data_IF_229282587904
#
_entry.id   IF_229282587904
#
_cell.length_a   1.000
_cell.length_b   1.000
_cell.length_c   1.000
_cell.angle_alpha   90.00
_cell.angle_beta   90.00
_cell.angle_gamma   90.00
#
_symmetry.space_group_name_H-M   'P 1'
#
loop_
_entity.id
_entity.type
_entity.pdbx_description
1 polymer ?
#
# COMPACT_ATOMS: atom_id res chain seq x y z
N UNK A 1 -1.39 -17.52 -6.43
CA UNK A 1 -0.16 -17.47 -6.50
C UNK A 1 0.17 -16.90 -7.39
N UNK A 2 0.61 -15.33 -7.36
CA UNK A 2 1.29 -14.69 -8.48
C UNK A 2 2.72 -14.30 -8.40
N UNK A 3 3.69 -14.57 -8.92
CA UNK A 3 4.94 -14.26 -9.60
C UNK A 3 5.48 -13.69 -10.88
N UNK A 4 5.84 -12.42 -10.74
CA UNK A 4 6.31 -11.85 -12.18
C UNK A 4 7.29 -10.47 -11.67
N UNK A 5 8.12 -10.27 -13.18
CA UNK A 5 8.92 -9.55 -13.16
C UNK A 5 8.18 -8.24 -13.97
N UNK A 6 8.73 -7.26 -13.63
CA UNK A 6 8.62 -6.52 -14.39
C UNK A 6 9.26 -5.30 -14.76
N UNK A 7 9.85 -4.30 -15.19
CA UNK A 7 11.00 -3.16 -15.16
C UNK A 7 12.30 -4.08 -14.52
N UNK A 8 12.51 -5.00 -14.26
CA UNK A 8 13.87 -6.09 -13.84
C UNK A 8 13.12 -5.81 -12.17
N UNK A 9 12.12 -5.80 -11.93
CA UNK A 9 11.73 -5.99 -10.12
C UNK A 9 10.81 -6.67 -10.37
N UNK A 10 10.99 -7.77 -9.13
CA UNK A 10 9.88 -9.12 -9.19
C UNK A 10 8.86 -8.56 -8.06
N UNK A 11 7.58 -8.87 -8.51
CA UNK A 11 6.45 -8.52 -7.46
C UNK A 11 6.08 -10.06 -6.89
N UNK A 12 5.82 -10.73 -6.03
CA UNK A 12 5.69 -11.96 -5.43
C UNK A 12 4.80 -11.75 -4.40
N UNK A 13 3.06 -12.47 -4.42
CA UNK A 13 2.14 -12.33 -3.48
C UNK A 13 2.76 -13.46 -2.57
N UNK A 14 3.30 -14.26 -2.44
CA UNK A 14 3.83 -14.88 -1.47
C UNK A 14 4.96 -14.46 -0.14
N UNK A 15 5.47 -13.34 -1.20
CA UNK A 15 6.77 -12.29 0.07
C UNK A 15 5.76 -12.11 0.81
N UNK A 16 5.38 -10.42 -0.44
CA UNK A 16 4.72 -9.39 -0.09
C UNK A 16 3.78 -10.12 1.27
N UNK A 17 3.17 -8.75 1.72
CA UNK A 17 2.43 -8.48 2.54
C UNK A 17 0.98 -7.59 1.58
N UNK A 18 -0.16 -8.94 1.89
CA UNK A 18 -1.46 -8.21 1.49
C UNK A 18 -1.78 -6.69 2.79
N UNK A 19 -2.43 -5.49 1.97
CA UNK A 19 -2.56 -4.69 2.73
C UNK A 19 -4.49 -4.98 2.59
N UNK A 20 -5.20 -4.83 1.31
CA UNK A 20 -6.19 -4.92 1.75
C UNK A 20 -6.73 -5.91 0.36
N UNK A 21 -8.03 -6.71 0.59
CA UNK A 21 -8.49 -7.15 -0.74
C UNK A 21 -10.30 -6.54 -0.77
N UNK A 22 -10.27 -6.35 -2.49
CA UNK A 22 -11.90 -5.36 -1.62
C UNK A 22 -12.31 -6.65 -3.68
N UNK A 23 -13.93 -6.34 -3.40
CA UNK A 23 -14.46 -6.54 -4.36
C UNK A 23 -14.16 -5.93 -5.73
N UNK A 24 -13.71 -6.85 -6.91
CA UNK A 24 -14.25 -5.86 -8.19
C UNK A 24 -15.78 -6.25 -8.98
N UNK A 25 -15.97 -4.94 -9.00
CA UNK A 25 -17.53 -5.09 -9.83
C UNK A 25 -17.31 -5.17 -11.22
N UNK A 26 -18.24 -5.78 -11.84
CA UNK A 26 -18.31 -4.69 -13.47
C UNK A 26 -19.63 -5.35 -13.52
N UNK A 27 -19.62 -5.07 -15.14
CA UNK A 27 -21.35 -4.82 -15.82
C UNK A 27 -21.34 -5.86 -16.97
N UNK A 28 -22.62 -6.35 -16.87
CA UNK A 28 -22.47 -7.26 -17.88
C UNK A 28 -22.42 -6.97 -19.82
N UNK A 29 -21.51 -7.33 -20.78
CA UNK A 29 -21.61 -6.83 -21.81
C UNK A 29 -22.68 -8.10 -22.76
N UNK A 30 -23.25 -8.05 -23.64
CA UNK A 30 -23.74 -8.25 -24.85
C UNK A 30 -22.03 -8.99 -26.10
N UNK A 31 -22.77 -9.96 -26.48
CA UNK A 31 -21.59 -10.02 -27.83
C UNK A 31 -21.07 -8.98 -28.90
N UNK A 32 -21.69 -7.54 -28.45
CA UNK A 32 -20.81 -6.75 -29.48
C UNK A 32 -20.38 -5.37 -28.50
N UNK A 33 -20.16 -5.81 -26.72
CA UNK A 33 -19.70 -5.18 -26.11
C UNK A 33 -20.40 -3.81 -25.33
N UNK A 34 -21.70 -4.11 -25.61
CA UNK A 34 -23.00 -3.21 -25.08
C UNK A 34 -23.51 -4.05 -23.69
N UNK A 35 -23.14 -2.90 -22.57
CA UNK A 35 -23.70 -2.82 -21.05
C UNK A 35 -24.94 -3.56 -21.06
N UNK A 36 -25.23 -4.78 -20.61
CA UNK A 36 -26.83 -5.41 -20.33
C UNK A 36 -27.75 -5.13 -19.28
N UNK A 37 -26.81 -4.64 -18.55
CA UNK A 37 -27.37 -4.55 -16.84
C UNK A 37 -26.71 -2.99 -16.96
N UNK A 38 -27.83 -2.00 -15.73
CA UNK A 38 -27.39 -1.16 -15.40
C UNK A 38 -26.50 -1.40 -13.69
N UNK A 39 -26.51 -2.91 -13.34
CA UNK A 39 -26.12 -2.78 -11.82
C UNK A 39 -25.03 -3.79 -12.14
N UNK A 40 -23.72 -3.31 -11.63
CA UNK A 40 -22.65 -4.11 -11.38
C UNK A 40 -22.56 -5.41 -10.61
N UNK A 41 -22.19 -6.39 -10.67
CA UNK A 41 -21.96 -7.62 -9.91
C UNK A 41 -20.22 -7.74 -9.61
N UNK A 42 -20.37 -8.14 -8.49
CA UNK A 42 -18.92 -8.90 -8.70
C UNK A 42 -18.38 -9.71 -9.29
N UNK A 43 -16.99 -9.67 -10.14
CA UNK A 43 -16.64 -10.54 -10.91
C UNK A 43 -15.77 -11.12 -10.40
N UNK A 44 -14.63 -11.13 -9.45
CA UNK A 44 -13.58 -11.44 -8.60
C UNK A 44 -12.95 -10.03 -7.32
N UNK A 45 -11.67 -9.94 -7.34
CA UNK A 45 -11.28 -9.41 -6.21
C UNK A 45 -10.03 -8.60 -6.79
N UNK A 46 -9.65 -7.56 -6.17
CA UNK A 46 -8.66 -7.00 -6.48
C UNK A 46 -7.94 -6.72 -4.96
N UNK A 47 -6.83 -7.02 -5.05
CA UNK A 47 -5.61 -6.65 -3.80
C UNK A 47 -4.61 -6.13 -4.22
N UNK A 48 -4.45 -5.22 -3.07
CA UNK A 48 -3.25 -4.32 -2.64
C UNK A 48 -1.84 -4.79 -2.30
N UNK A 49 -0.87 -4.91 -2.65
CA UNK A 49 0.37 -5.63 -1.89
C UNK A 49 1.13 -4.73 -1.68
N UNK A 50 2.06 -4.60 -0.38
CA UNK A 50 3.34 -4.18 -0.30
C UNK A 50 4.32 -5.28 -0.01
N UNK A 51 5.28 -4.80 -1.21
CA UNK A 51 6.83 -5.72 -0.67
C UNK A 51 7.43 -5.50 0.14
N UNK A 52 8.69 -6.18 0.60
CA UNK A 52 9.22 -6.20 1.68
C UNK A 52 10.36 -4.73 1.92
N UNK A 53 10.53 -4.47 0.15
CA UNK A 53 11.27 -2.77 0.24
C UNK A 53 10.44 -1.68 0.03
N UNK A 54 9.07 -1.89 0.53
CA UNK A 54 7.84 -1.05 0.26
C UNK A 54 7.52 -0.35 -1.01
N UNK A 55 7.55 -1.10 -1.95
CA UNK A 55 6.99 -1.38 -3.55
C UNK A 55 5.13 -1.22 -3.75
N UNK A 56 4.61 -0.86 -3.99
CA UNK A 56 3.40 -1.22 -4.00
C UNK A 56 2.63 -1.72 -5.04
N UNK A 57 2.11 -2.85 -5.33
CA UNK A 57 1.44 -3.74 -6.69
C UNK A 57 -0.01 -3.76 -6.28
N UNK A 58 -1.22 -3.83 -7.21
CA UNK A 58 -2.21 -4.61 -7.02
C UNK A 58 -2.00 -5.92 -8.24
N UNK A 59 -2.99 -6.61 -7.52
CA UNK A 59 -3.18 -8.52 -8.77
C UNK A 59 -4.76 -7.96 -8.02
N UNK A 60 -5.05 -8.26 -9.60
CA UNK A 60 -6.42 -8.61 -10.03
C UNK A 60 -6.84 -10.13 -9.93
N UNK A 61 -7.54 -10.55 -9.60
CA UNK A 61 -8.47 -11.80 -9.86
C UNK A 61 -9.91 -12.07 -9.98
N UNK A 62 -10.29 -12.39 -11.80
CA UNK A 62 -11.60 -12.16 -11.81
C UNK A 62 -11.53 -13.17 -13.34
N UNK A 63 -12.58 -13.81 -13.06
CA UNK A 63 -13.41 -14.64 -14.13
C UNK A 63 -13.69 -14.28 -15.37
N UNK A 64 -12.89 -14.63 -16.46
CA UNK A 64 -12.82 -14.29 -17.89
C UNK A 64 -14.00 -14.66 -18.41
N UNK A 65 -14.63 -15.85 -18.31
CA UNK A 65 -15.54 -16.57 -18.83
C UNK A 65 -17.27 -16.07 -19.04
N UNK A 66 -17.40 -14.90 -18.26
CA UNK A 66 -18.48 -14.70 -17.26
C UNK A 66 -19.43 -13.29 -18.29
N UNK A 67 -18.56 -12.89 -19.07
CA UNK A 67 -19.40 -12.12 -20.40
C UNK A 67 -19.24 -10.68 -19.41
N UNK A 68 -18.30 -10.11 -18.45
CA UNK A 68 -18.39 -9.51 -17.31
C UNK A 68 -17.23 -8.57 -17.84
N UNK A 69 -17.41 -6.88 -18.19
CA UNK A 69 -15.87 -6.22 -17.88
C UNK A 69 -15.76 -5.43 -16.75
N UNK A 70 -14.91 -5.80 -15.79
CA UNK A 70 -14.81 -5.05 -14.84
C UNK A 70 -14.60 -3.03 -14.52
N UNK A 71 -15.27 -2.64 -13.77
CA UNK A 71 -15.54 -1.62 -13.71
C UNK A 71 -14.01 -0.80 -13.63
N UNK A 72 -14.27 0.01 -14.32
CA UNK A 72 -12.77 1.23 -14.57
C UNK A 72 -12.38 1.68 -12.90
N UNK A 73 -11.29 1.69 -12.61
CA UNK A 73 -10.64 2.04 -11.11
C UNK A 73 -10.21 3.50 -11.89
N UNK A 74 -10.36 4.32 -11.03
CA UNK A 74 -9.65 5.81 -11.27
C UNK A 74 -8.35 5.76 -10.74
N UNK A 75 -7.63 4.60 -10.88
CA UNK A 75 -6.06 4.44 -10.99
C UNK A 75 -5.89 4.07 -11.95
N UNK A 76 -5.64 4.87 -13.36
CA UNK A 76 -4.77 4.60 -14.38
C UNK A 76 -6.09 3.60 -15.62
N UNK A 77 -5.68 3.82 -16.68
CA UNK A 77 -6.03 3.50 -17.89
C UNK A 77 -5.62 2.04 -18.11
N UNK A 78 -5.84 1.29 -17.11
CA UNK A 78 -5.60 -0.19 -17.34
C UNK A 78 -6.27 -0.91 -18.54
N UNK A 79 -5.75 -1.23 -18.87
CA UNK A 79 -6.54 -2.42 -20.32
C UNK A 79 -7.80 -3.96 -19.45
N UNK A 80 -8.44 -3.73 -19.78
CA UNK A 80 -9.43 -4.49 -19.50
C UNK A 80 -8.65 -6.24 -19.36
N UNK A 81 -7.69 -5.99 -19.77
CA UNK A 81 -7.24 -7.76 -20.40
C UNK A 81 -5.89 -8.05 -19.18
N UNK A 82 -5.74 -7.38 -18.64
CA UNK A 82 -4.80 -7.79 -17.40
C UNK A 82 -4.99 -8.59 -16.41
N UNK A 83 -4.95 -9.62 -16.67
CA UNK A 83 -4.95 -10.19 -15.05
C UNK A 83 -2.65 -10.57 -15.25
N UNK A 84 -2.70 -10.00 -13.61
CA UNK A 84 -1.54 -9.79 -13.26
C UNK A 84 -0.87 -8.85 -12.78
N UNK A 85 0.00 -8.44 -12.19
CA UNK A 85 0.33 -7.73 -11.30
C UNK A 85 0.79 -6.03 -11.97
N UNK A 86 0.18 -5.09 -10.79
CA UNK A 86 0.33 -3.74 -11.78
C UNK A 86 0.63 -2.69 -10.74
N UNK A 87 2.09 -2.66 -11.02
CA UNK A 87 2.90 -1.54 -10.11
C UNK A 87 2.18 -0.69 -10.08
N UNK A 88 2.11 0.15 -8.31
CA UNK A 88 1.46 1.08 -8.14
C UNK A 88 3.12 2.23 -7.23
N UNK A 89 3.28 3.46 -7.29
CA UNK A 89 3.65 4.51 -6.56
C UNK A 89 2.98 4.59 -5.48
N UNK A 90 3.52 5.18 -4.29
CA UNK A 90 2.78 5.17 -3.22
C UNK A 90 1.36 6.28 -3.12
N UNK A 91 1.36 7.08 -3.91
CA UNK A 91 0.32 8.15 -4.37
C UNK A 91 -0.76 7.14 -4.65
N UNK A 92 -0.60 6.76 -5.84
CA UNK A 92 -1.25 5.62 -6.48
C UNK A 92 -1.62 4.88 -5.78
N UNK A 93 -1.18 3.96 -4.51
CA UNK A 93 -1.52 2.91 -3.81
C UNK A 93 -2.68 4.05 -3.09
N UNK A 94 -2.27 5.22 -2.33
CA UNK A 94 -3.08 5.73 -1.56
C UNK A 94 -4.36 6.00 -2.16
N UNK A 95 -4.21 6.79 -3.12
CA UNK A 95 -5.77 7.31 -4.12
C UNK A 95 -6.30 5.97 -4.47
N UNK A 96 -6.02 4.74 -4.96
CA UNK A 96 -6.58 3.13 -4.61
C UNK A 96 -7.66 2.89 -3.58
N UNK A 97 -6.55 3.41 -2.30
CA UNK A 97 -7.30 2.76 -0.88
C UNK A 97 -8.83 3.85 -0.52
N UNK A 98 -8.19 5.00 -1.01
CA UNK A 98 -9.64 6.30 -1.01
C UNK A 98 -10.54 5.84 -2.02
N UNK A 99 -10.42 5.13 -3.36
CA UNK A 99 -11.35 4.94 -4.12
C UNK A 99 -11.99 4.05 -4.00
N UNK A 100 -11.62 3.18 -3.02
CA UNK A 100 -12.20 2.00 -2.47
C UNK A 100 -13.46 2.10 -1.20
N UNK A 101 -13.16 3.12 -0.64
CA UNK A 101 -13.67 3.71 0.54
C UNK A 101 -13.16 3.19 1.75
N UNK A 102 -12.02 2.48 1.88
CA UNK A 102 -11.45 2.50 2.45
C UNK A 102 -11.26 3.46 4.12
N UNK A 103 -12.06 3.15 5.18
CA UNK A 103 -11.68 3.85 6.79
C UNK A 103 -10.39 4.77 6.32
N UNK A 104 -10.08 5.77 7.68
CA UNK A 104 -9.08 5.99 7.54
C UNK A 104 -7.88 5.56 8.59
N UNK A 105 -8.56 5.08 9.54
CA UNK A 105 -7.67 4.16 10.68
C UNK A 105 -6.87 3.33 10.02
N UNK A 106 -7.41 2.46 9.01
CA UNK A 106 -7.23 1.26 8.09
C UNK A 106 -6.06 2.03 7.17
N UNK A 107 -6.31 3.10 6.15
CA UNK A 107 -5.55 4.06 5.50
C UNK A 107 -4.23 3.94 6.24
N UNK A 108 -4.14 4.79 7.48
CA UNK A 108 -2.90 4.93 8.17
C UNK A 108 -2.25 3.51 8.62
N UNK A 109 -3.22 2.31 8.82
CA UNK A 109 -2.32 1.25 9.47
C UNK A 109 -1.66 0.57 8.30
N UNK A 110 -2.04 1.02 7.04
CA UNK A 110 -1.32 0.20 5.49
C UNK A 110 -0.06 1.24 5.57
N UNK A 111 -0.16 2.45 5.38
CA UNK A 111 0.71 3.70 4.21
C UNK A 111 1.42 3.91 5.68
N UNK A 112 1.39 4.09 7.32
CA UNK A 112 1.66 4.85 7.79
C UNK A 112 0.75 6.08 7.74
N UNK A 113 1.37 7.30 8.51
CA UNK A 113 0.67 8.71 8.67
C UNK A 113 0.54 9.22 6.90
N UNK A 114 -0.38 9.62 7.15
CA UNK A 114 -0.98 10.27 5.97
C UNK A 114 -0.78 11.74 5.71
N UNK A 115 0.17 12.49 5.19
CA UNK A 115 0.13 13.86 5.48
C UNK A 115 -0.86 14.76 5.09
N UNK A 116 -1.23 15.82 5.94
CA UNK A 116 -2.57 16.48 5.93
C UNK A 116 -2.05 17.43 4.62
N UNK A 117 -3.65 18.21 4.14
CA UNK A 117 -3.63 18.79 3.08
C UNK A 117 -2.45 20.09 3.35
N UNK A 118 -1.43 20.16 2.53
CA UNK A 118 -0.85 21.35 2.52
C UNK A 118 0.47 20.97 2.61
N UNK A 119 1.05 19.49 3.47
CA UNK A 119 2.36 19.00 4.13
C UNK A 119 2.75 18.19 2.72
N UNK A 120 4.34 18.90 2.43
CA UNK A 120 4.94 18.94 1.47
C UNK A 120 5.59 17.13 0.99
N UNK A 121 5.79 16.28 0.57
CA UNK A 121 5.80 14.99 0.51
C UNK A 121 7.67 15.37 0.54
N UNK A 122 8.29 14.64 1.57
CA UNK A 122 9.97 14.76 1.24
C UNK A 122 10.59 13.86 1.08
N UNK A 123 11.46 13.19 0.13
CA UNK A 123 12.32 12.43 0.34
C UNK A 123 13.34 12.38 0.92
N UNK A 124 14.28 11.29 2.25
CA UNK A 124 15.05 11.60 2.97
C UNK A 124 16.24 9.95 2.01
N UNK A 125 17.23 10.20 1.74
CA UNK A 125 17.97 9.19 1.02
C UNK A 125 19.30 8.51 2.20
N UNK A 126 19.02 7.57 3.11
CA UNK A 126 19.89 7.33 4.17
C UNK A 126 20.82 6.12 3.57
N UNK A 127 22.03 6.81 3.59
CA UNK A 127 23.52 5.77 3.46
C UNK A 127 23.54 4.83 4.68
N UNK A 128 23.39 3.63 5.00
CA UNK A 128 23.67 2.96 6.42
C UNK A 128 24.62 1.87 6.51
N UNK A 129 25.43 1.43 7.26
CA UNK A 129 26.39 0.81 7.70
C UNK A 129 25.29 -0.78 6.93
N UNK A 130 26.04 -1.89 6.60
CA UNK A 130 25.30 -3.59 6.09
C UNK A 130 24.62 -3.83 7.55
N UNK A 131 25.60 -3.63 8.33
CA UNK A 131 24.94 -4.44 9.70
C UNK A 131 23.68 -3.69 10.35
N UNK A 132 23.58 -2.64 10.42
CA UNK A 132 22.34 -2.00 10.71
C UNK A 132 21.06 -1.72 9.91
N UNK A 133 21.43 -1.77 8.54
CA UNK A 133 20.18 -1.83 7.69
C UNK A 133 19.51 -3.37 8.06
N UNK A 134 20.46 -4.49 7.92
CA UNK A 134 19.95 -6.01 8.16
C UNK A 134 19.49 -5.87 9.97
N UNK A 135 19.82 -5.56 10.96
CA UNK A 135 19.58 -4.80 12.09
C UNK A 135 18.03 -4.31 11.79
N UNK A 136 17.75 -3.14 11.17
CA UNK A 136 16.36 -2.50 10.57
C UNK A 136 15.87 -3.83 9.76
N UNK A 137 15.61 -4.05 8.46
CA UNK A 137 14.87 -5.35 8.05
C UNK A 137 14.25 -6.41 8.95
N UNK A 138 15.02 -6.90 9.94
CA UNK A 138 15.04 -7.55 10.93
C UNK A 138 13.83 -7.19 12.17
N UNK A 139 13.89 -6.15 12.14
CA UNK A 139 13.20 -5.47 13.45
C UNK A 139 11.62 -5.17 12.35
N UNK A 140 11.83 -4.76 10.80
CA UNK A 140 10.20 -4.42 10.34
C UNK A 140 9.94 -5.42 10.36
N UNK A 141 10.19 -6.44 10.06
CA UNK A 141 10.24 -8.25 9.85
C UNK A 141 9.52 -8.78 11.10
N UNK A 142 9.66 -8.43 12.48
CA UNK A 142 9.05 -9.16 13.25
C UNK A 142 8.01 -7.98 13.59
N UNK A 143 8.09 -6.28 13.44
CA UNK A 143 6.71 -5.67 13.69
C UNK A 143 5.86 -6.32 12.11
N UNK A 144 5.90 -6.84 11.10
CA UNK A 144 5.08 -7.25 10.22
C UNK A 144 5.00 -6.13 8.90
N UNK A 145 5.50 -5.30 9.46
CA UNK A 145 5.54 -3.80 8.31
C UNK A 145 6.83 -3.42 7.07
N UNK A 146 6.83 -2.81 6.17
CA UNK A 146 7.73 -2.44 5.37
C UNK A 146 9.27 -2.02 5.88
N UNK A 147 10.35 -2.19 5.82
CA UNK A 147 11.47 -1.13 6.11
C UNK A 147 11.04 0.51 6.55
N UNK A 148 10.80 0.80 5.18
CA UNK A 148 9.94 2.44 5.56
C UNK A 148 9.30 2.84 6.60
N UNK A 149 8.18 1.61 6.23
CA UNK A 149 6.96 2.06 7.43
C UNK A 149 7.93 2.26 8.62
N UNK A 150 8.50 1.00 8.99
CA UNK A 150 9.62 0.70 10.45
C UNK A 150 10.29 2.18 10.96
N UNK A 151 10.87 2.89 9.63
CA UNK A 151 11.78 3.89 10.17
C UNK A 151 11.12 5.24 10.07
N UNK A 152 9.86 5.23 8.99
CA UNK A 152 8.97 6.29 9.88
C UNK A 152 8.47 6.65 11.06
N UNK A 153 7.61 4.97 11.33
CA UNK A 153 7.70 5.06 13.12
C UNK A 153 8.51 5.24 13.78
N UNK A 154 10.08 5.13 13.97
CA UNK A 154 10.63 4.99 14.63
C UNK A 154 11.02 6.74 14.48
N UNK A 155 11.24 7.65 13.54
CA UNK A 155 11.12 8.80 13.45
C UNK A 155 10.45 9.82 13.95
N UNK A 156 9.01 9.78 13.86
CA UNK A 156 7.63 9.64 14.70
C UNK A 156 8.04 9.85 15.96
N UNK A 157 8.34 8.19 16.38
CA UNK A 157 8.66 8.57 17.82
C UNK A 157 9.59 9.00 18.50
N UNK A 158 10.77 9.15 17.32
CA UNK A 158 12.02 10.03 18.34
C UNK A 158 11.44 11.44 18.17
N UNK A 159 11.20 12.00 17.11
CA UNK A 159 10.38 13.34 17.49
C UNK A 159 9.71 13.57 18.50
N UNK A 160 8.62 12.77 18.72
CA UNK A 160 7.39 12.83 19.43
C UNK A 160 8.53 13.01 21.44
N UNK A 161 9.40 12.42 21.22
CA UNK A 161 10.11 11.97 22.62
C UNK A 161 11.06 13.30 23.13
N UNK A 162 11.90 13.62 21.87
CA UNK A 162 12.11 15.28 22.38
C UNK A 162 11.43 16.33 22.19
N UNK A 163 10.19 16.65 21.73
CA UNK A 163 9.39 17.52 22.19
C UNK A 163 8.75 17.68 23.39
N UNK A 164 8.33 16.22 24.14
CA UNK A 164 8.01 15.87 25.65
C UNK A 164 9.19 16.47 26.43
N UNK A 165 10.67 16.04 26.26
CA UNK A 165 11.85 16.67 26.66
C UNK A 165 11.98 17.83 27.01
N UNK A 166 11.77 18.11 25.60
CA UNK A 166 12.27 20.49 25.75
C UNK A 166 10.56 21.03 26.39
N UNK A 167 9.45 20.22 26.56
CA UNK A 167 8.21 21.12 27.60
C UNK A 167 8.57 20.33 28.72
N UNK A 168 9.07 19.52 29.37
CA UNK A 168 9.41 19.50 30.83
C UNK A 168 10.95 19.18 31.08
N UNK A 169 11.33 20.20 31.01
CA UNK A 169 13.16 20.26 31.62
C UNK A 169 13.12 20.37 32.89
N UNK A 170 12.63 19.72 33.98
CA UNK A 170 12.47 20.04 35.55
C UNK A 170 12.20 18.32 36.04
N UNK A 171 12.36 17.47 35.56
CA UNK A 171 12.24 16.11 36.28
C UNK A 171 13.70 15.09 36.55
N UNK A 172 14.48 15.66 36.28
CA UNK A 172 15.76 15.02 36.90
C UNK A 172 16.01 15.68 38.02
N UNK A 173 15.94 14.74 38.43
CA UNK A 173 16.43 14.59 40.74
C UNK A 173 17.46 15.00 41.19
N UNK A 174 17.44 15.63 42.31
CA UNK A 174 17.96 15.63 43.23
C UNK A 174 18.63 14.49 43.92
N UNK A 175 19.55 13.61 43.51
CA UNK A 175 19.96 12.45 44.49
C UNK A 175 20.92 13.02 45.18
N UNK A 176 20.76 13.32 46.42
CA UNK A 176 21.75 13.34 47.38
C UNK A 176 22.26 12.14 47.81
#
# INVERSE_FOLDING_TARGET
>A
MIKQVIDGKTYNTETARCLATVDLLGYRTDGRGRFTTNTPKKVGTTSLYETRDGAYFLVRDYDRGAGFYPEFDLVGQFRIHDHGVIPLKRKEALGWAESKGLDFDKVEEMFGKVAEAGDQEGAILLRLPQTLKLAIEKSAAVAGVSTNTWLMRCAERAIASEREQKENPGSGGSVR
#
